data_IF_050500277673
#
_entry.id   IF_050500277673
#
_cell.length_a   1.000
_cell.length_b   1.000
_cell.length_c   1.000
_cell.angle_alpha   90.00
_cell.angle_beta   90.00
_cell.angle_gamma   90.00
#
_symmetry.space_group_name_H-M   'P 1'
#
loop_
_entity.id
_entity.type
_entity.pdbx_description
1 polymer ?
#
# COMPACT_ATOMS: atom_id res chain seq x y z
N UNK A 1 -26.85 -1.68 -5.31
CA UNK A 1 -26.01 -1.68 -6.05
C UNK A 1 -24.46 -1.70 -5.72
N UNK A 2 -23.28 -2.41 -6.13
CA UNK A 2 -22.02 -2.55 -5.46
C UNK A 2 -21.16 -1.61 -5.41
N UNK A 3 -20.80 -0.82 -4.65
CA UNK A 3 -19.00 -0.44 -5.01
C UNK A 3 -18.17 -0.90 -5.74
N UNK A 4 -18.05 -2.21 -5.02
CA UNK A 4 -16.73 -2.89 -5.96
C UNK A 4 -17.18 -3.14 -7.57
N UNK A 5 -18.32 -3.19 -7.77
CA UNK A 5 -18.75 -3.15 -9.36
C UNK A 5 -18.44 -2.27 -10.09
N UNK A 6 -19.22 -0.84 -9.10
CA UNK A 6 -19.40 0.39 -10.02
C UNK A 6 -17.76 0.98 -10.01
N UNK A 7 -16.95 0.59 -9.24
CA UNK A 7 -15.97 1.00 -9.39
C UNK A 7 -14.67 0.85 -10.55
N UNK A 8 -15.22 -0.65 -10.52
CA UNK A 8 -14.32 -1.67 -12.01
C UNK A 8 -14.50 -1.00 -12.99
N UNK A 9 -16.10 -0.47 -13.12
CA UNK A 9 -16.71 -0.13 -14.46
C UNK A 9 -16.30 1.49 -14.80
N UNK A 10 -15.63 1.89 -13.99
CA UNK A 10 -15.31 3.39 -14.07
C UNK A 10 -13.82 3.19 -14.82
N UNK A 11 -13.35 2.56 -13.72
CA UNK A 11 -11.51 1.71 -14.39
C UNK A 11 -11.70 1.33 -15.78
N UNK A 12 -12.86 0.67 -16.03
CA UNK A 12 -12.95 0.22 -17.27
C UNK A 12 -13.21 0.75 -18.49
N UNK A 13 -14.27 2.09 -18.30
CA UNK A 13 -14.79 3.61 -19.03
C UNK A 13 -13.04 3.96 -19.28
N UNK A 14 -12.39 4.62 -18.30
CA UNK A 14 -11.38 5.43 -18.43
C UNK A 14 -10.26 4.81 -19.46
N UNK A 15 -10.20 3.34 -19.02
CA UNK A 15 -9.05 2.90 -19.73
C UNK A 15 -9.05 2.70 -20.81
N UNK A 16 -10.45 2.22 -21.18
CA UNK A 16 -10.58 1.87 -22.52
C UNK A 16 -11.25 3.10 -23.84
N UNK A 17 -11.82 3.94 -23.20
CA UNK A 17 -11.78 5.03 -23.71
C UNK A 17 -10.09 5.87 -24.28
N UNK A 18 -9.71 5.80 -22.86
CA UNK A 18 -8.39 6.38 -23.63
C UNK A 18 -8.66 8.18 -22.37
N UNK A 19 -9.20 8.78 -22.97
CA UNK A 19 -9.60 10.15 -22.25
C UNK A 19 -10.98 10.11 -21.85
N UNK A 20 -11.16 11.04 -20.85
CA UNK A 20 -12.48 11.69 -20.28
C UNK A 20 -12.47 13.28 -20.25
N UNK A 21 -13.31 14.15 -20.56
CA UNK A 21 -13.66 15.18 -20.03
C UNK A 21 -14.18 15.79 -18.36
N UNK A 22 -13.71 16.68 -17.99
CA UNK A 22 -13.63 17.16 -16.66
C UNK A 22 -14.98 18.06 -17.01
N UNK A 23 -15.41 18.61 -16.27
CA UNK A 23 -16.28 20.01 -16.16
C UNK A 23 -16.00 20.95 -16.39
N UNK A 24 -14.72 21.45 -15.92
CA UNK A 24 -13.66 22.40 -16.13
C UNK A 24 -12.70 22.32 -17.63
N UNK A 25 -13.73 21.71 -18.66
CA UNK A 25 -12.86 21.46 -20.18
C UNK A 25 -11.67 20.57 -20.07
N UNK A 26 -11.18 20.50 -19.09
CA UNK A 26 -9.90 19.27 -18.60
C UNK A 26 -9.66 18.28 -18.97
N UNK A 27 -8.81 17.53 -20.16
CA UNK A 27 -8.88 15.89 -19.99
C UNK A 27 -8.02 15.20 -19.10
N UNK A 28 -8.77 14.10 -18.41
CA UNK A 28 -8.98 13.01 -17.82
C UNK A 28 -8.43 11.96 -18.74
N UNK A 29 -6.69 11.61 -18.40
CA UNK A 29 -6.13 11.00 -19.47
C UNK A 29 -5.36 9.54 -18.78
N UNK A 30 -5.94 8.68 -19.29
CA UNK A 30 -5.71 7.28 -18.72
C UNK A 30 -3.73 6.81 -18.96
N UNK A 31 -2.97 7.78 -19.82
CA UNK A 31 -1.99 7.78 -20.18
C UNK A 31 -1.02 8.20 -19.14
N UNK A 32 -1.77 9.23 -18.14
CA UNK A 32 -1.02 9.68 -17.19
C UNK A 32 -0.15 8.54 -16.18
N UNK A 33 -1.17 7.57 -15.98
CA UNK A 33 -1.39 6.68 -15.14
C UNK A 33 -0.62 5.43 -15.87
N UNK A 34 -0.87 5.24 -17.11
CA UNK A 34 0.71 4.01 -17.87
C UNK A 34 1.76 4.95 -17.76
N UNK A 35 2.11 6.45 -17.83
CA UNK A 35 3.64 6.95 -17.98
C UNK A 35 3.97 6.95 -16.60
N UNK A 36 2.88 7.30 -15.49
CA UNK A 36 3.48 7.17 -14.18
C UNK A 36 4.11 5.71 -13.96
N UNK A 37 3.46 4.95 -14.42
CA UNK A 37 3.78 2.78 -14.22
C UNK A 37 5.12 3.41 -15.20
N UNK A 38 5.62 3.63 -16.11
CA UNK A 38 6.65 3.53 -16.93
C UNK A 38 7.60 4.28 -16.09
N UNK A 39 7.68 5.64 -16.18
CA UNK A 39 8.24 6.48 -15.17
C UNK A 39 8.91 5.45 -13.42
N UNK A 40 8.11 5.11 -12.73
CA UNK A 40 8.54 4.46 -11.81
C UNK A 40 9.54 3.20 -11.96
N UNK A 41 9.20 2.30 -13.01
CA UNK A 41 9.85 1.46 -13.75
C UNK A 41 11.04 2.29 -13.86
N UNK A 42 11.36 3.20 -14.64
CA UNK A 42 12.84 3.20 -15.05
C UNK A 42 13.14 3.84 -14.09
N UNK A 43 12.93 4.51 -13.04
CA UNK A 43 13.54 5.47 -11.76
C UNK A 43 13.87 4.58 -11.05
N UNK A 44 13.65 3.14 -10.28
CA UNK A 44 13.82 1.92 -9.66
C UNK A 44 12.76 2.29 -8.56
N UNK A 45 12.01 3.13 -8.39
CA UNK A 45 11.24 3.47 -7.30
C UNK A 45 9.88 3.82 -7.17
N UNK A 46 9.08 3.75 -6.98
CA UNK A 46 7.73 3.56 -6.71
C UNK A 46 6.91 5.02 -5.75
N UNK A 47 6.79 5.46 -6.18
CA UNK A 47 6.10 6.65 -5.44
C UNK A 47 4.46 6.17 -5.62
N UNK A 48 3.72 5.70 -6.26
CA UNK A 48 2.55 5.12 -5.83
C UNK A 48 2.74 3.31 -6.14
N UNK A 49 3.36 3.07 -4.61
CA UNK A 49 3.61 1.66 -4.15
C UNK A 49 2.70 0.59 -4.55
N UNK A 50 1.69 0.43 -4.53
CA UNK A 50 1.09 0.00 -5.28
C UNK A 50 0.89 -0.76 -7.08
N UNK A 51 1.09 0.44 -7.71
CA UNK A 51 0.89 0.68 -9.24
C UNK A 51 1.59 -0.50 -9.86
N UNK A 52 1.40 -0.98 -10.87
CA UNK A 52 2.15 -2.17 -11.73
C UNK A 52 1.66 -2.05 -13.15
N UNK A 53 2.99 -2.85 -13.90
CA UNK A 53 2.51 -3.21 -14.96
C UNK A 53 0.88 -4.10 -15.23
N UNK A 54 0.80 -4.71 -14.00
CA UNK A 54 -0.37 -5.80 -14.00
C UNK A 54 -1.97 -4.75 -14.14
N UNK A 55 -1.87 -4.09 -13.44
CA UNK A 55 -2.89 -2.72 -13.38
C UNK A 55 -2.85 -2.35 -14.93
N UNK A 56 -2.07 -1.95 -15.57
CA UNK A 56 -2.14 -1.15 -17.15
C UNK A 56 -2.46 -2.30 -18.32
N UNK A 57 -2.14 -3.38 -17.79
CA UNK A 57 -2.43 -4.75 -18.83
C UNK A 57 -3.77 -5.17 -18.16
N UNK A 58 -4.74 -4.24 -18.09
CA UNK A 58 -5.95 -4.52 -17.28
C UNK A 58 -6.62 -5.94 -17.87
N UNK A 59 -6.54 -5.96 -19.33
CA UNK A 59 -7.77 -6.56 -19.97
C UNK A 59 -8.05 -8.08 -19.36
N UNK A 60 -6.95 -8.80 -19.67
CA UNK A 60 -7.23 -10.15 -19.01
C UNK A 60 -7.77 -9.89 -17.08
N UNK A 61 -7.54 -9.21 -16.52
CA UNK A 61 -8.42 -9.19 -15.42
C UNK A 61 -8.94 -7.83 -15.25
N UNK A 62 -9.93 -7.70 -16.26
CA UNK A 62 -11.44 -6.69 -16.00
C UNK A 62 -12.25 -6.71 -14.60
N UNK A 63 -12.06 -7.89 -14.19
CA UNK A 63 -12.54 -8.30 -12.94
C UNK A 63 -12.00 -8.03 -11.91
N UNK A 64 -11.14 -7.70 -11.57
CA UNK A 64 -10.11 -7.91 -10.27
C UNK A 64 -10.71 -6.82 -10.02
N UNK A 65 -11.38 -6.27 -8.55
CA UNK A 65 -11.35 -5.13 -8.08
C UNK A 65 -10.08 -4.60 -7.34
N UNK A 66 -9.35 -5.05 -6.91
CA UNK A 66 -8.35 -5.15 -6.27
C UNK A 66 -7.65 -3.96 -6.84
N UNK A 67 -6.82 -4.71 -8.35
CA UNK A 67 -6.60 -3.48 -9.19
C UNK A 67 -7.24 -2.20 -9.51
N UNK A 68 -8.38 -2.41 -9.78
CA UNK A 68 -9.35 -1.05 -10.20
C UNK A 68 -9.21 -0.12 -8.84
N UNK A 69 -9.07 -0.31 -7.51
CA UNK A 69 -9.10 0.20 -6.45
C UNK A 69 -7.67 0.88 -6.32
N UNK A 70 -6.94 0.49 -6.74
CA UNK A 70 -5.47 0.38 -6.69
C UNK A 70 -4.83 1.28 -7.05
N UNK A 71 -5.64 1.56 -8.96
CA UNK A 71 -5.71 2.31 -9.61
C UNK A 71 -6.13 3.93 -9.19
N UNK A 72 -7.35 3.45 -9.03
CA UNK A 72 -8.32 4.68 -8.38
C UNK A 72 -8.29 5.30 -6.98
N UNK A 73 -6.76 5.21 -6.46
CA UNK A 73 -6.33 5.59 -5.23
C UNK A 73 -5.79 6.84 -5.05
N UNK A 74 -6.29 7.29 -4.02
CA UNK A 74 -5.21 8.70 -3.53
C UNK A 74 -3.74 8.09 -3.42
N UNK A 75 -3.28 7.39 -3.36
CA UNK A 75 -2.17 7.22 -3.60
C UNK A 75 -1.27 7.48 -5.30
N UNK A 76 -2.24 7.07 -5.66
CA UNK A 76 -1.76 7.28 -7.03
C UNK A 76 -2.08 9.19 -7.58
N UNK A 77 -3.21 9.54 -6.83
CA UNK A 77 -3.08 10.78 -7.06
C UNK A 77 -2.04 11.30 -6.68
N UNK A 78 -1.29 11.59 -5.35
CA UNK A 78 -0.88 12.14 -4.66
C UNK A 78 0.88 11.75 -5.48
N UNK A 79 0.40 10.69 -5.89
CA UNK A 79 2.22 10.31 -6.84
C UNK A 79 1.96 11.48 -8.42
N UNK A 80 1.06 11.71 -8.68
CA UNK A 80 0.65 12.35 -9.75
C UNK A 80 1.07 13.94 -9.69
N UNK A 81 0.49 14.14 -8.23
CA UNK A 81 0.25 15.69 -7.91
C UNK A 81 1.67 16.15 -7.50
N UNK A 82 2.46 15.27 -7.24
CA UNK A 82 4.36 15.21 -6.57
C UNK A 82 5.10 15.56 -7.78
N UNK A 83 4.23 14.61 -9.07
CA UNK A 83 5.18 14.84 -10.58
C UNK A 83 4.78 16.39 -11.42
N UNK A 84 3.71 16.58 -11.21
CA UNK A 84 3.45 18.08 -12.07
C UNK A 84 3.69 18.64 -10.88
N UNK A 85 3.85 19.18 -9.64
CA UNK A 85 3.90 20.09 -9.20
C UNK A 85 5.62 20.47 -8.29
N UNK A 86 5.68 19.04 -8.05
CA UNK A 86 7.08 19.59 -7.14
C UNK A 86 8.16 19.09 -7.98
N UNK A 87 7.86 18.50 -8.87
CA UNK A 87 9.24 17.60 -9.75
C UNK A 87 9.02 18.33 -10.88
N UNK A 88 8.26 18.87 -11.59
CA UNK A 88 7.42 19.57 -12.77
C UNK A 88 8.07 19.12 -13.92
N UNK A 89 7.75 17.72 -13.89
CA UNK A 89 8.07 16.88 -14.98
C UNK A 89 7.20 17.30 -16.48
N UNK A 90 8.25 16.93 -17.72
CA UNK A 90 7.15 17.46 -18.62
C UNK A 90 6.09 16.50 -19.31
N UNK A 91 5.73 15.47 -19.03
CA UNK A 91 5.51 14.23 -19.09
C UNK A 91 3.94 14.19 -18.49
N UNK A 92 4.02 14.93 -17.09
CA UNK A 92 2.64 14.91 -16.15
C UNK A 92 2.39 16.46 -16.27
N UNK A 93 2.67 17.19 -16.88
CA UNK A 93 1.84 18.57 -16.79
C UNK A 93 0.53 18.72 -17.55
N UNK A 94 -0.63 18.78 -16.91
CA UNK A 94 -1.98 18.81 -17.45
C UNK A 94 -3.14 17.74 -16.33
N UNK A 95 -1.56 17.11 -15.38
CA UNK A 95 -2.37 16.11 -15.15
C UNK A 95 -3.70 16.52 -13.98
N UNK A 96 -3.33 17.64 -13.40
CA UNK A 96 -5.13 18.15 -12.35
C UNK A 96 -5.67 17.66 -12.83
N UNK A 97 -6.38 17.56 -14.32
CA UNK A 97 -7.87 16.75 -13.89
C UNK A 97 -7.99 15.04 -13.64
N UNK A 98 -6.76 14.26 -13.78
CA UNK A 98 -6.82 13.13 -13.71
C UNK A 98 -6.54 13.23 -12.26
N UNK A 99 -5.97 13.93 -11.23
CA UNK A 99 -5.91 13.79 -9.66
C UNK A 99 -7.09 14.09 -9.34
N UNK A 100 -8.12 15.07 -9.83
CA UNK A 100 -8.83 15.36 -9.27
C UNK A 100 -10.00 14.35 -9.47
N UNK A 101 -10.10 13.62 -10.20
CA UNK A 101 -10.82 12.79 -11.24
C UNK A 101 -10.42 11.37 -10.20
N UNK A 102 -8.95 11.05 -9.79
CA UNK A 102 -8.32 9.58 -8.68
C UNK A 102 -9.13 10.04 -7.38
N UNK A 103 -9.20 10.95 -7.00
CA UNK A 103 -9.62 11.80 -5.49
C UNK A 103 -10.74 11.48 -5.24
N UNK A 104 -11.89 11.68 -5.82
CA UNK A 104 -13.33 11.81 -5.73
C UNK A 104 -13.63 10.16 -6.17
N UNK A 105 -13.27 9.80 -7.20
CA UNK A 105 -13.66 8.33 -7.03
C UNK A 105 -13.20 7.61 -5.89
N UNK A 106 -11.80 7.75 -5.79
CA UNK A 106 -11.20 6.87 -4.01
C UNK A 106 -12.20 7.47 -3.23
N UNK A 107 -12.39 8.62 -2.80
CA UNK A 107 -13.08 9.16 -1.40
C UNK A 107 -14.58 8.67 -1.98
N UNK A 108 -15.13 8.77 -2.86
CA UNK A 108 -16.10 7.98 -3.14
C UNK A 108 -16.27 6.44 -2.97
N UNK A 109 -15.31 6.14 -2.69
CA UNK A 109 -15.53 4.60 -2.55
C UNK A 109 -15.21 4.23 -1.18
N UNK A 110 -14.35 4.33 -0.63
CA UNK A 110 -14.27 4.85 0.81
C UNK A 110 -15.34 5.26 1.69
N UNK A 111 -16.24 5.94 1.27
CA UNK A 111 -17.57 6.51 1.99
C UNK A 111 -18.37 5.26 1.75
N UNK A 112 -18.56 4.97 0.51
CA UNK A 112 -19.19 3.30 0.31
C UNK A 112 -18.88 2.15 0.53
N UNK A 113 -17.61 2.04 1.29
CA UNK A 113 -16.98 1.29 2.25
C UNK A 113 -16.32 0.93 3.03
N UNK A 114 -16.82 1.73 3.70
CA UNK A 114 -16.95 1.86 5.41
C UNK A 114 -16.65 0.68 6.29
N UNK A 115 -15.98 0.30 6.75
CA UNK A 115 -16.45 -1.24 7.74
C UNK A 115 -15.74 -0.92 9.01
N UNK A 116 -14.96 -0.02 9.09
CA UNK A 116 -14.43 0.00 10.60
C UNK A 116 -14.71 1.53 11.50
N UNK A 117 -15.26 1.44 13.30
CA UNK A 117 -15.56 2.42 13.88
C UNK A 117 -14.36 3.19 13.68
N UNK A 118 -12.81 2.94 13.81
CA UNK A 118 -11.38 3.47 14.07
C UNK A 118 -11.67 3.80 12.98
N UNK A 119 -11.41 3.92 11.64
CA UNK A 119 -11.11 4.17 10.07
C UNK A 119 -11.10 5.88 10.20
N UNK A 120 -10.10 6.60 9.54
CA UNK A 120 -10.27 7.94 9.54
C UNK A 120 -10.54 8.49 7.74
N UNK A 121 -10.97 10.13 8.20
CA UNK A 121 -11.23 10.23 7.15
C UNK A 121 -12.58 9.90 6.19
N UNK A 122 -12.74 9.70 4.84
CA UNK A 122 -13.75 9.50 4.03
C UNK A 122 -13.88 7.73 4.28
N UNK A 123 -13.14 6.83 4.69
CA UNK A 123 -13.49 5.58 5.46
C UNK A 123 -14.01 5.54 7.15
N UNK A 124 -13.90 6.84 7.24
CA UNK A 124 -14.91 7.08 8.95
C UNK A 124 -16.06 6.01 8.72
N UNK A 125 -17.15 5.54 9.34
CA UNK A 125 -18.71 6.17 9.67
C UNK A 125 -19.14 7.08 9.38
N UNK A 126 -20.24 7.25 8.77
CA UNK A 126 -21.16 8.21 8.93
C UNK A 126 -21.55 8.40 10.04
N UNK A 127 -21.64 9.54 11.27
CA UNK A 127 -21.43 9.53 12.51
C UNK A 127 -22.06 11.49 12.48
N UNK A 128 -22.82 11.85 13.43
CA UNK A 128 -22.80 13.28 13.46
C UNK A 128 -22.25 14.13 13.48
N UNK A 129 -20.95 13.59 14.16
CA UNK A 129 -19.79 14.92 13.69
C UNK A 129 -18.93 14.90 12.33
N UNK A 130 -19.50 13.93 11.79
CA UNK A 130 -18.95 14.14 10.22
C UNK A 130 -19.63 13.92 9.16
N UNK A 131 -21.03 14.32 9.60
CA UNK A 131 -22.05 14.24 8.65
C UNK A 131 -21.93 15.35 7.62
N UNK A 132 -22.05 16.66 7.80
CA UNK A 132 -22.25 17.44 7.43
C UNK A 132 -20.75 17.80 5.55
N UNK A 133 -19.45 17.49 6.46
CA UNK A 133 -18.44 16.92 5.57
C UNK A 133 -18.58 15.69 4.49
N UNK A 134 -19.16 14.50 5.43
CA UNK A 134 -19.49 13.42 4.44
C UNK A 134 -20.65 13.97 2.83
N UNK A 135 -21.74 14.71 3.49
CA UNK A 135 -22.67 14.99 2.49
C UNK A 135 -22.33 16.26 2.06
N UNK A 136 -21.69 17.08 2.01
CA UNK A 136 -20.96 18.15 1.29
C UNK A 136 -19.90 17.72 0.05
N UNK A 137 -19.28 16.69 0.50
CA UNK A 137 -18.52 16.11 -0.55
C UNK A 137 -19.35 14.86 -1.34
N UNK A 138 -20.16 14.36 -1.04
CA UNK A 138 -21.25 13.62 -1.97
C UNK A 138 -22.10 14.36 -2.64
N UNK A 139 -22.50 16.13 -2.27
CA UNK A 139 -23.22 16.91 -3.47
C UNK A 139 -22.34 17.06 -4.18
N UNK A 140 -20.89 17.31 -4.09
CA UNK A 140 -19.64 17.95 -4.92
C UNK A 140 -19.26 16.40 -6.00
N UNK A 141 -19.59 15.51 -5.65
CA UNK A 141 -19.02 14.25 -6.80
C UNK A 141 -20.27 14.03 -7.20
N UNK A 142 -21.15 14.22 -6.30
CA UNK A 142 -22.60 13.83 -7.49
C UNK A 142 -22.80 15.19 -8.66
N UNK A 143 -22.51 16.27 -8.53
CA UNK A 143 -22.33 17.38 -9.37
C UNK A 143 -21.42 17.28 -10.26
N UNK A 144 -19.84 16.56 -10.10
CA UNK A 144 -19.31 15.99 -10.42
C UNK A 144 -19.10 15.20 -11.64
N UNK A 145 -19.74 14.15 -11.19
CA UNK A 145 -20.16 13.10 -12.66
C UNK A 145 -21.07 13.32 -12.93
N UNK A 146 -22.09 14.08 -13.01
CA UNK A 146 -23.42 14.80 -13.51
C UNK A 146 -22.36 15.31 -15.06
N UNK A 147 -21.65 15.97 -14.87
CA UNK A 147 -20.64 17.07 -15.84
C UNK A 147 -19.66 16.86 -16.22
N UNK A 148 -19.53 15.34 -16.23
CA UNK A 148 -18.23 14.55 -16.58
C UNK A 148 -18.46 14.49 -18.65
N UNK A 149 -17.66 14.81 -19.50
CA UNK A 149 -18.14 14.23 -21.02
C UNK A 149 -16.98 12.90 -21.93
N UNK A 150 -17.97 12.96 -22.58
CA UNK A 150 -16.76 11.55 -22.90
C UNK A 150 -15.98 12.46 -23.97
N UNK A 151 -15.96 13.89 -24.98
CA UNK A 151 -14.90 14.55 -25.23
C UNK A 151 -15.52 15.83 -25.38
N UNK A 152 -14.46 16.92 -25.19
CA UNK A 152 -14.54 18.13 -25.39
C UNK A 152 -15.66 18.52 -25.89
N UNK A 153 -16.39 18.02 -27.02
CA UNK A 153 -17.82 18.21 -27.59
C UNK A 153 -18.84 17.32 -27.65
N UNK A 154 -18.28 16.14 -27.01
CA UNK A 154 -19.22 15.10 -26.93
C UNK A 154 -20.54 15.03 -25.73
N UNK A 155 -21.14 14.25 -25.70
CA UNK A 155 -22.53 14.14 -24.82
C UNK A 155 -21.71 13.60 -23.50
N UNK A 156 -22.58 14.12 -22.44
CA UNK A 156 -22.03 13.45 -21.42
C UNK A 156 -21.80 12.28 -21.20
N UNK A 157 -21.49 11.80 -20.09
CA UNK A 157 -21.15 10.28 -19.86
C UNK A 157 -22.13 9.47 -19.56
N UNK A 158 -23.20 10.12 -19.02
CA UNK A 158 -24.67 9.57 -18.13
C UNK A 158 -25.95 9.22 -19.57
N UNK A 159 -25.12 9.88 -20.62
CA UNK A 159 -25.73 9.53 -22.18
C UNK A 159 -24.79 8.34 -22.83
N UNK A 160 -23.85 7.84 -22.36
CA UNK A 160 -23.23 6.97 -23.30
C UNK A 160 -23.44 5.39 -23.26
N UNK A 161 -22.97 4.91 -23.59
CA UNK A 161 -22.98 3.13 -23.29
C UNK A 161 -21.97 2.85 -22.12
N UNK A 162 -21.53 3.52 -21.52
CA UNK A 162 -20.48 3.16 -20.68
C UNK A 162 -21.40 4.00 -19.24
N UNK A 163 -22.51 4.40 -19.64
CA UNK A 163 -23.36 5.48 -18.27
C UNK A 163 -22.90 4.43 -16.75
N UNK A 164 -23.37 3.16 -17.04
CA UNK A 164 -23.53 2.31 -15.84
C UNK A 164 -22.95 3.04 -14.52
N UNK A 165 -21.27 2.06 -14.69
CA UNK A 165 -20.85 2.70 -13.34
C UNK A 165 -21.18 3.98 -13.01
N UNK A 166 -21.28 4.81 -13.82
CA UNK A 166 -21.56 6.27 -13.22
C UNK A 166 -23.06 7.03 -12.67
N UNK A 167 -24.02 6.04 -13.01
CA UNK A 167 -25.47 6.27 -12.62
C UNK A 167 -25.35 5.20 -11.42
N UNK A 168 -24.78 4.34 -11.42
CA UNK A 168 -24.93 3.83 -10.05
C UNK A 168 -24.21 3.84 -9.27
N UNK A 169 -23.27 5.10 -9.23
CA UNK A 169 -22.58 6.04 -8.06
C UNK A 169 -23.69 7.09 -7.72
N UNK A 170 -24.49 7.42 -8.74
CA UNK A 170 -25.29 8.68 -8.50
C UNK A 170 -26.27 8.09 -7.14
N UNK A 171 -26.92 6.62 -8.00
CA UNK A 171 -28.48 6.23 -6.96
C UNK A 171 -27.61 5.80 -6.34
N UNK A 172 -26.84 5.41 -5.72
CA UNK A 172 -25.90 5.17 -4.37
C UNK A 172 -25.76 6.26 -3.74
N UNK A 173 -25.20 7.49 -3.97
CA UNK A 173 -25.43 8.83 -3.44
C UNK A 173 -26.18 9.08 -3.01
N UNK A 174 -27.55 9.30 -3.79
CA UNK A 174 -28.71 9.28 -2.82
C UNK A 174 -29.55 8.60 -2.27
N UNK A 175 -29.87 7.28 -2.25
CA UNK A 175 -29.63 6.06 -1.34
C UNK A 175 -29.09 6.22 0.22
N UNK A 176 -27.62 7.00 -0.20
CA UNK A 176 -26.90 6.54 1.46
C UNK A 176 -27.75 8.51 2.20
N UNK A 177 -27.65 9.17 1.37
CA UNK A 177 -27.77 10.74 2.39
C UNK A 177 -29.35 10.05 2.96
N UNK A 178 -30.78 9.24 1.75
CA UNK A 178 -31.84 9.16 2.46
C UNK A 178 -31.79 8.67 3.75
N UNK A 179 -30.65 6.90 3.47
CA UNK A 179 -31.00 6.02 4.67
C UNK A 179 -30.59 6.80 5.72
N UNK A 180 -29.33 7.60 5.74
CA UNK A 180 -28.62 8.52 6.73
C UNK A 180 -29.59 8.92 7.81
N UNK A 181 -30.23 9.80 6.96
CA UNK A 181 -31.43 10.91 7.55
C UNK A 181 -32.58 9.48 8.23
N UNK A 182 -33.22 8.82 7.60
CA UNK A 182 -34.22 7.77 8.05
C UNK A 182 -33.72 7.11 9.45
N UNK A 183 -32.11 6.45 9.35
CA UNK A 183 -31.67 5.67 10.54
C UNK A 183 -31.54 6.33 11.28
N UNK A 184 -30.37 7.64 11.58
CA UNK A 184 -29.83 8.13 12.37
C UNK A 184 -30.76 9.66 12.60
N UNK A 185 -31.38 10.17 11.87
CA UNK A 185 -31.87 11.00 12.67
C UNK A 185 -33.68 11.07 12.68
N UNK A 186 -34.32 10.78 11.97
CA UNK A 186 -35.74 9.91 11.78
C UNK A 186 -36.15 9.02 13.24
N UNK A 187 -35.44 8.46 12.76
CA UNK A 187 -35.62 6.98 13.48
C UNK A 187 -36.11 6.68 14.93
N UNK A 188 -36.96 6.40 15.71
CA UNK A 188 -37.32 6.43 16.77
C UNK A 188 -36.27 5.99 18.01
N UNK A 189 -35.20 5.35 17.32
CA UNK A 189 -33.99 4.62 18.13
C UNK A 189 -33.06 5.04 16.64
N UNK A 190 -32.20 6.35 16.97
CA UNK A 190 -31.08 6.91 16.02
C UNK A 190 -30.16 6.14 15.97
N UNK A 191 -29.49 5.42 15.15
CA UNK A 191 -27.81 5.02 15.31
C UNK A 191 -26.95 6.32 15.53
N UNK A 192 -26.18 5.53 16.29
CA UNK A 192 -25.27 6.42 16.72
C UNK A 192 -24.07 6.91 15.49
N UNK A 193 -24.04 5.69 14.37
CA UNK A 193 -22.98 5.48 13.49
C UNK A 193 -23.75 4.66 12.33
N UNK A 194 -23.39 4.92 11.04
CA UNK A 194 -23.68 4.38 9.91
C UNK A 194 -22.49 3.57 9.16
N UNK A 195 -22.51 2.24 8.75
CA UNK A 195 -21.37 1.39 8.26
C UNK A 195 -22.17 1.07 7.05
N UNK A 196 -21.59 2.18 5.76
CA UNK A 196 -21.93 1.32 4.49
C UNK A 196 -21.56 0.31 4.11
N UNK A 197 -20.11 -0.72 4.61
CA UNK A 197 -20.19 -1.57 4.32
C UNK A 197 -21.12 -2.86 4.33
N UNK A 198 -22.27 -2.63 5.43
CA UNK A 198 -23.23 -3.67 5.41
C UNK A 198 -24.15 -3.61 4.75
N UNK A 199 -24.03 -2.96 3.52
CA UNK A 199 -25.01 -2.68 2.14
C UNK A 199 -24.27 -3.44 1.36
N UNK A 200 -22.96 -3.90 1.36
CA UNK A 200 -22.29 -4.25 0.55
C UNK A 200 -22.73 -5.76 -0.06
N UNK A 201 -22.85 -6.18 -1.34
CA UNK A 201 -22.82 -7.48 -2.01
C UNK A 201 -21.75 -8.31 -1.46
N UNK A 202 -20.28 -8.19 -1.22
CA UNK A 202 -19.18 -8.63 -0.83
C UNK A 202 -19.68 -9.97 0.82
N UNK A 203 -20.70 -9.55 1.02
CA UNK A 203 -20.86 -10.73 1.90
C UNK A 203 -21.79 -12.25 1.47
N UNK A 204 -22.50 -11.91 0.06
CA UNK A 204 -22.74 -13.05 -0.54
C UNK A 204 -21.74 -13.53 -1.21
N UNK A 205 -20.85 -12.35 -1.90
CA UNK A 205 -19.30 -13.10 -2.66
C UNK A 205 -18.36 -13.76 -1.96
N UNK A 206 -18.50 -13.80 -0.79
CA UNK A 206 -17.59 -14.04 0.56
C UNK A 206 -18.06 -15.86 0.92
N UNK A 207 -19.55 -16.20 0.67
CA UNK A 207 -20.40 -16.96 0.66
C UNK A 207 -20.40 -17.65 -0.51
N UNK A 208 -20.45 -17.43 -1.43
CA UNK A 208 -20.61 -18.14 -2.98
C UNK A 208 -19.03 -18.32 -2.88
N UNK A 209 -17.92 -17.95 -2.31
CA UNK A 209 -16.82 -18.70 -2.30
C UNK A 209 -16.36 -19.38 -1.55
N UNK A 210 -17.32 -19.16 -0.04
CA UNK A 210 -17.12 -20.15 1.39
C UNK A 210 -17.54 -21.71 0.73
N UNK A 211 -18.82 -21.45 -0.49
CA UNK A 211 -19.72 -22.77 -1.29
C UNK A 211 -18.12 -23.79 -2.03
N UNK A 212 -17.78 -22.56 -2.76
CA UNK A 212 -16.61 -22.85 -4.21
C UNK A 212 -15.34 -24.28 -3.01
N UNK A 213 -15.09 -23.09 -2.49
CA UNK A 213 -14.12 -24.21 -1.24
C UNK A 213 -14.74 -25.68 -1.00
N UNK A 214 -15.40 -25.77 -0.46
CA UNK A 214 -16.01 -27.35 0.16
C UNK A 214 -15.85 -28.32 -1.28
N UNK A 215 -15.88 -27.74 -2.92
CA UNK A 215 -15.72 -28.55 -3.96
C UNK A 215 -14.15 -28.68 -4.05
N UNK A 216 -13.50 -28.50 -3.20
CA UNK A 216 -11.79 -28.75 -3.89
C UNK A 216 -11.36 -28.13 -4.90
N UNK A 217 -11.19 -29.17 -6.15
CA UNK A 217 -10.57 -28.41 -6.74
C UNK A 217 -11.75 -28.37 -8.20
N UNK A 218 -12.94 -28.80 -7.73
CA UNK A 218 -14.13 -28.14 -8.31
C UNK A 218 -14.61 -26.81 -8.05
N UNK A 219 -14.47 -25.95 -9.03
CA UNK A 219 -14.65 -24.59 -9.18
C UNK A 219 -16.41 -24.04 -9.39
N UNK A 220 -17.26 -25.19 -10.02
CA UNK A 220 -18.37 -25.17 -10.51
C UNK A 220 -19.28 -26.31 -9.95
N UNK A 221 -19.50 -26.24 -8.91
CA UNK A 221 -20.45 -27.31 -8.07
C UNK A 221 -21.60 -27.02 -9.13
N UNK A 222 -22.42 -28.72 -9.15
CA UNK A 222 -23.48 -28.61 -10.12
C UNK A 222 -24.73 -28.14 -8.93
N UNK A 223 -26.25 -28.30 -9.18
CA UNK A 223 -27.21 -27.44 -7.79
C UNK A 223 -27.06 -28.86 -7.11
N UNK A 224 -26.87 -29.87 -7.12
CA UNK A 224 -27.01 -30.92 -6.17
C UNK A 224 -25.80 -30.80 -5.25
N UNK A 225 -24.49 -30.51 -5.59
CA UNK A 225 -23.30 -30.34 -4.81
C UNK A 225 -23.11 -28.77 -4.17
N UNK A 226 -23.94 -28.08 -4.40
CA UNK A 226 -24.32 -26.35 -4.00
C UNK A 226 -25.36 -26.69 -2.76
N UNK A 227 -26.28 -27.38 -2.89
CA UNK A 227 -27.67 -28.12 -1.92
C UNK A 227 -26.47 -28.60 -0.34
N UNK A 228 -25.67 -29.53 -1.30
CA UNK A 228 -24.68 -30.34 -0.26
C UNK A 228 -23.80 -29.65 0.64
N UNK A 229 -23.03 -29.22 -0.24
CA UNK A 229 -22.15 -27.67 0.46
C UNK A 229 -22.58 -26.21 1.57
N UNK A 230 -24.28 -26.26 0.77
CA UNK A 230 -25.45 -25.18 2.00
C UNK A 230 -25.63 -25.85 2.63
N UNK A 231 -26.15 -27.09 2.52
CA UNK A 231 -26.60 -27.85 4.15
C UNK A 231 -25.75 -28.09 4.99
N UNK A 232 -24.24 -28.17 4.28
CA UNK A 232 -22.94 -28.59 5.25
C UNK A 232 -22.51 -26.83 5.93
N UNK A 233 -22.31 -25.88 5.40
CA UNK A 233 -22.16 -24.78 5.86
C UNK A 233 -23.00 -24.47 7.16
N UNK A 234 -24.68 -24.69 6.69
CA UNK A 234 -25.64 -24.32 7.95
C UNK A 234 -25.43 -25.16 9.03
N UNK A 235 -25.32 -26.68 8.68
CA UNK A 235 -25.14 -27.73 9.76
C UNK A 235 -23.42 -26.81 10.89
N UNK A 236 -22.82 -26.82 10.00
CA UNK A 236 -21.22 -26.64 10.36
C UNK A 236 -21.33 -24.82 11.30
N UNK A 237 -22.30 -24.58 11.37
CA UNK A 237 -22.27 -23.34 11.65
C UNK A 237 -23.21 -23.39 13.06
N UNK A 238 -24.22 -24.28 13.08
CA UNK A 238 -24.82 -24.47 14.25
C UNK A 238 -24.02 -25.82 15.44
N UNK A 239 -23.11 -26.17 14.55
CA UNK A 239 -21.96 -27.66 15.55
C UNK A 239 -21.10 -26.48 15.62
N UNK A 240 -20.95 -25.95 16.33
CA UNK A 240 -20.25 -25.86 17.93
C UNK A 240 -20.04 -27.03 18.20
N UNK A 241 -19.04 -27.81 18.27
CA UNK A 241 -18.76 -28.89 19.13
C UNK A 241 -19.46 -28.70 20.79
N UNK A 242 -20.70 -29.07 21.45
CA UNK A 242 -20.53 -29.44 22.71
C UNK A 242 -19.62 -29.94 23.17
N UNK A 243 -19.34 -29.52 24.32
CA UNK A 243 -17.35 -30.30 24.78
C UNK A 243 -17.84 -31.75 25.41
N UNK A 244 -18.71 -32.42 24.80
CA UNK A 244 -18.87 -33.69 25.14
C UNK A 244 -18.57 -34.75 23.81
N UNK A 245 -17.75 -34.80 22.41
CA UNK A 245 -17.21 -35.37 21.34
C UNK A 245 -16.03 -35.99 22.38
N UNK A 246 -15.64 -37.26 22.57
CA UNK A 246 -14.35 -38.00 22.93
C UNK A 246 -13.25 -38.14 22.22
N UNK A 247 -12.83 -36.84 21.23
CA UNK A 247 -12.27 -36.94 20.44
C UNK A 247 -11.74 -35.52 20.50
N UNK A 248 -10.50 -34.74 21.26
CA UNK A 248 -9.71 -33.63 21.43
C UNK A 248 -8.71 -33.76 20.02
N UNK A 249 -9.00 -32.50 19.63
CA UNK A 249 -7.38 -32.80 18.70
C UNK A 249 -6.11 -32.62 19.21
N UNK A 250 -5.55 -33.96 19.05
CA UNK A 250 -4.23 -33.87 20.10
C UNK A 250 -2.92 -33.45 19.62
N UNK A 251 -2.83 -32.70 18.81
CA UNK A 251 -1.34 -31.92 18.62
C UNK A 251 -1.51 -30.46 17.79
N UNK A 252 -1.68 -29.76 18.77
CA UNK A 252 -0.58 -28.41 17.70
C UNK A 252 0.48 -28.99 17.11
N UNK A 253 0.35 -29.63 15.86
CA UNK A 253 1.36 -29.73 15.27
C UNK A 253 1.88 -28.45 14.41
N UNK A 254 3.04 -28.02 15.64
CA UNK A 254 4.21 -27.07 14.95
C UNK A 254 4.85 -26.87 14.06
N UNK A 255 4.66 -26.71 12.90
CA UNK A 255 5.24 -26.53 11.58
C UNK A 255 6.64 -25.77 12.24
N UNK A 256 7.94 -26.46 12.12
CA UNK A 256 8.70 -25.75 12.43
C UNK A 256 9.18 -24.21 11.69
N UNK A 257 8.38 -23.01 12.21
CA UNK A 257 9.23 -21.89 11.77
C UNK A 257 10.54 -21.65 11.72
N UNK A 258 10.81 -22.14 10.70
CA UNK A 258 12.18 -21.27 10.29
C UNK A 258 12.08 -19.90 10.58
N UNK A 259 12.88 -19.55 11.41
CA UNK A 259 12.89 -18.25 12.39
C UNK A 259 13.65 -16.87 11.33
N UNK A 260 12.53 -16.34 10.52
CA UNK A 260 12.75 -15.32 9.67
C UNK A 260 14.09 -14.31 10.19
N UNK A 261 15.39 -14.45 9.73
CA UNK A 261 16.02 -13.87 10.05
C UNK A 261 16.29 -12.74 10.68
N UNK A 262 16.63 -12.90 12.31
CA UNK A 262 15.74 -11.64 12.98
C UNK A 262 17.26 -10.72 12.99
N UNK A 263 16.87 -9.43 13.34
CA UNK A 263 18.05 -8.36 13.38
C UNK A 263 18.73 -8.68 14.48
N UNK A 264 19.54 -9.09 14.81
CA UNK A 264 21.36 -9.82 15.03
C UNK A 264 21.21 -8.59 16.01
N UNK A 265 21.46 -6.92 15.23
CA UNK A 265 21.39 -5.90 15.53
C UNK A 265 20.86 -5.43 17.08
N UNK A 266 19.76 -5.95 16.84
CA UNK A 266 18.81 -5.57 17.73
C UNK A 266 19.09 -5.79 19.36
N UNK A 267 19.76 -7.37 19.08
CA UNK A 267 20.23 -8.33 20.46
C UNK A 267 21.32 -7.27 20.96
N UNK A 268 22.46 -6.72 20.77
CA UNK A 268 23.35 -5.89 20.95
C UNK A 268 22.94 -4.69 21.74
N UNK A 269 22.08 -4.08 21.05
CA UNK A 269 21.16 -2.98 21.62
C UNK A 269 20.14 -2.92 22.78
N UNK A 270 19.63 -3.71 22.52
CA UNK A 270 18.69 -4.42 24.45
C UNK A 270 19.31 -5.02 24.99
N UNK A 271 20.31 -5.19 24.97
CA UNK A 271 20.90 -5.94 26.35
C UNK A 271 21.93 -5.25 26.95
N UNK A 272 21.27 -4.48 27.62
CA UNK A 272 21.81 -3.82 29.06
C UNK A 272 20.68 -3.38 29.95
N UNK A 273 20.06 -4.02 30.19
CA UNK A 273 19.08 -3.98 31.13
C UNK A 273 18.64 -5.57 32.04
N UNK A 274 19.30 -5.87 32.61
CA UNK A 274 19.31 -6.75 34.39
C UNK A 274 17.55 -6.95 33.90
N UNK A 275 16.97 -7.54 33.27
CA UNK A 275 16.04 -8.57 34.17
C UNK A 275 14.96 -9.31 33.45
N UNK A 276 15.32 -10.83 34.19
CA UNK A 276 14.56 -11.77 33.91
C UNK A 276 12.85 -11.49 33.96
N UNK A 277 12.23 -11.52 32.77
CA UNK A 277 11.06 -12.21 33.02
C UNK A 277 10.36 -12.69 31.57
N UNK A 278 10.52 -13.96 31.48
CA UNK A 278 9.54 -14.95 30.58
C UNK A 278 7.93 -14.22 30.70
N UNK A 279 7.57 -14.36 29.39
CA UNK A 279 5.74 -13.70 29.42
C UNK A 279 6.03 -13.51 27.58
N UNK A 280 6.01 -14.84 27.51
CA UNK A 280 5.28 -15.31 25.89
C UNK A 280 4.32 -14.68 25.93
N UNK A 281 4.41 -13.36 24.59
CA UNK A 281 3.39 -12.04 24.29
C UNK A 281 3.04 -12.69 23.11
N UNK A 282 2.23 -13.92 22.53
CA UNK A 282 2.14 -14.35 21.11
C UNK A 282 1.30 -13.09 20.32
N UNK A 283 2.83 -12.62 19.18
CA UNK A 283 1.96 -11.30 18.71
C UNK A 283 1.61 -11.79 17.08
N UNK A 284 0.42 -11.91 17.65
CA UNK A 284 -0.83 -12.45 16.33
C UNK A 284 -0.43 -11.62 15.23
N UNK A 285 -0.23 -12.40 14.17
CA UNK A 285 0.29 -12.00 12.83
C UNK A 285 -0.55 -11.54 11.94
N UNK A 286 -1.31 -10.70 12.54
CA UNK A 286 -2.11 -9.59 11.30
C UNK A 286 -1.50 -8.35 11.31
N UNK A 287 -0.48 -8.62 10.84
CA UNK A 287 0.53 -7.15 10.32
C UNK A 287 0.03 -7.80 8.81
N UNK A 288 -0.34 -7.02 7.96
CA UNK A 288 -0.99 -6.02 6.84
C UNK A 288 0.16 -5.84 6.50
N UNK A 289 0.86 -6.93 5.55
CA UNK A 289 1.56 -6.98 4.85
C UNK A 289 1.99 -5.78 3.57
N UNK A 290 2.22 -4.42 3.65
CA UNK A 290 2.31 -3.64 2.58
C UNK A 290 3.05 -4.02 1.44
N UNK A 291 2.74 -4.53 0.77
CA UNK A 291 3.34 -5.05 -0.83
C UNK A 291 4.11 -3.65 -1.26
N UNK A 292 5.33 -3.41 -1.00
CA UNK A 292 6.53 -3.11 -1.27
C UNK A 292 7.07 -3.78 -2.56
N UNK A 293 7.27 -3.34 -4.08
CA UNK A 293 8.14 -3.54 -4.71
C UNK A 293 7.92 -2.53 -5.62
N UNK A 294 9.20 -2.66 -6.39
CA UNK A 294 10.21 -1.84 -6.87
C UNK A 294 10.65 -2.55 -8.32
N UNK A 295 11.65 -1.60 -9.24
CA UNK A 295 11.97 -2.37 -10.66
C UNK A 295 12.97 -1.24 -11.16
N UNK A 296 14.56 -1.60 -11.28
CA UNK A 296 14.97 -0.73 -11.33
C UNK A 296 15.66 -0.62 -13.02
N UNK A 297 16.10 0.71 -13.44
CA UNK A 297 17.50 0.90 -14.20
C UNK A 297 18.18 2.01 -13.96
N UNK A 298 19.77 1.89 -14.17
CA UNK A 298 20.46 2.78 -14.03
C UNK A 298 20.68 4.23 -13.99
N UNK A 299 21.40 4.83 -12.72
CA UNK A 299 22.32 5.95 -12.92
C UNK A 299 23.51 6.49 -11.68
N UNK A 300 24.15 6.86 -11.90
CA UNK A 300 25.58 7.01 -10.92
C UNK A 300 25.25 8.32 -10.26
N UNK A 301 24.13 9.10 -10.39
CA UNK A 301 24.09 10.21 -9.65
C UNK A 301 22.05 9.91 -9.03
N UNK A 302 21.82 10.56 -8.03
CA UNK A 302 20.23 10.41 -7.33
C UNK A 302 19.96 11.29 -8.17
N UNK A 303 18.39 11.44 -8.58
CA UNK A 303 17.26 12.27 -9.30
C UNK A 303 16.54 12.53 -8.34
N UNK A 304 16.69 13.63 -7.92
CA UNK A 304 15.67 14.24 -7.50
C UNK A 304 14.29 13.37 -6.62
N UNK A 305 13.44 12.59 -7.53
CA UNK A 305 12.66 11.81 -7.18
C UNK A 305 13.43 10.45 -6.48
N UNK A 306 14.06 9.76 -7.37
CA UNK A 306 15.14 8.82 -6.04
C UNK A 306 15.32 9.30 -4.54
N UNK A 307 16.15 10.25 -4.17
CA UNK A 307 16.02 11.13 -3.15
C UNK A 307 14.97 11.01 -2.04
N UNK A 308 13.81 11.61 -2.59
CA UNK A 308 12.42 12.22 -1.80
C UNK A 308 11.99 10.45 -1.80
N UNK A 309 12.14 9.24 -2.18
CA UNK A 309 11.40 8.05 -1.95
C UNK A 309 12.01 7.42 -1.37
N UNK A 310 13.57 7.49 -0.85
CA UNK A 310 14.62 7.11 -0.41
C UNK A 310 14.15 7.80 1.10
N UNK A 311 13.94 8.42 0.80
CA UNK A 311 13.20 9.78 2.70
C UNK A 311 12.20 9.08 2.62
N UNK A 312 11.36 8.80 1.88
CA UNK A 312 9.74 8.49 2.35
C UNK A 312 10.46 6.49 3.07
N UNK A 313 10.99 6.17 2.37
CA UNK A 313 11.56 4.27 2.90
C UNK A 313 12.05 4.36 4.14
N UNK A 314 13.06 5.33 4.49
CA UNK A 314 13.66 5.98 5.40
C UNK A 314 12.93 5.92 6.83
N UNK A 315 11.72 6.95 6.73
CA UNK A 315 10.87 6.51 7.57
C UNK A 315 9.90 5.34 7.88
N UNK A 316 9.68 4.87 7.11
CA UNK A 316 9.25 3.21 7.23
C UNK A 316 10.46 2.20 7.81
N UNK A 317 11.69 2.21 7.82
CA UNK A 317 12.48 1.86 8.60
C UNK A 317 12.60 2.30 10.16
N UNK A 318 12.47 4.04 9.99
CA UNK A 318 12.44 4.52 11.50
C UNK A 318 11.14 4.03 11.87
N UNK A 319 10.06 3.65 12.09
CA UNK A 319 9.02 2.97 12.45
C UNK A 319 8.93 1.72 12.90
N UNK A 320 9.75 0.95 11.97
CA UNK A 320 9.64 -0.66 12.47
C UNK A 320 10.53 -0.46 13.59
N UNK A 321 11.92 0.03 13.50
CA UNK A 321 12.83 -0.14 14.63
C UNK A 321 12.35 0.78 16.10
N UNK A 322 11.62 1.73 15.94
CA UNK A 322 10.63 2.50 17.12
C UNK A 322 10.20 1.13 17.91
N UNK A 323 9.76 0.11 16.92
CA UNK A 323 9.02 -0.75 17.89
C UNK A 323 9.43 -1.83 18.58
N UNK A 324 10.60 -1.65 17.80
CA UNK A 324 11.66 -2.83 17.79
C UNK A 324 12.68 -2.65 19.03
N UNK A 325 12.89 -1.28 19.13
CA UNK A 325 14.37 -0.56 19.97
C UNK A 325 13.39 -0.30 21.67
N UNK A 326 14.21 -1.14 22.67
CA UNK A 326 13.98 -0.61 24.18
C UNK A 326 14.86 0.68 24.75
N UNK A 327 16.06 0.99 23.89
CA UNK A 327 16.76 2.52 24.72
C UNK A 327 16.00 3.64 24.50
N UNK A 328 16.07 3.97 25.24
CA UNK A 328 15.07 5.42 24.77
C UNK A 328 16.38 6.62 23.92
N UNK A 329 17.50 6.39 24.56
CA UNK A 329 18.22 6.95 23.94
C UNK A 329 18.49 7.35 22.42
N UNK A 330 18.61 5.65 21.90
CA UNK A 330 18.48 5.05 20.22
C UNK A 330 17.25 5.89 19.78
N UNK A 331 16.09 5.52 20.38
CA UNK A 331 14.93 6.01 19.70
C UNK A 331 14.70 7.16 19.46
N UNK A 332 15.32 7.98 20.58
CA UNK A 332 15.29 9.57 20.53
C UNK A 332 16.27 10.28 19.40
N UNK A 333 17.71 9.66 18.96
CA UNK A 333 18.38 9.71 17.62
C UNK A 333 18.26 9.57 16.10
N UNK A 334 16.87 8.80 16.09
CA UNK A 334 16.31 8.40 14.57
C UNK A 334 15.74 9.54 14.58
N UNK A 335 14.64 10.14 15.84
CA UNK A 335 13.39 10.92 15.46
C UNK A 335 14.38 12.71 16.09
N UNK A 336 15.58 12.90 15.98
CA UNK A 336 16.57 14.11 16.35
C UNK A 336 16.02 14.89 15.05
N UNK A 337 15.17 15.73 15.20
CA UNK A 337 14.98 17.15 14.27
C UNK A 337 16.23 18.50 14.38
N UNK A 338 17.09 17.76 13.89
CA UNK A 338 18.41 18.59 14.58
C UNK A 338 17.73 19.87 13.15
N UNK A 339 17.22 21.06 13.94
CA UNK A 339 16.76 22.76 13.71
C UNK A 339 17.48 22.90 12.38
N UNK A 340 18.05 22.40 11.58
CA UNK A 340 18.91 22.83 10.14
C UNK A 340 18.20 22.12 9.23
N UNK A 341 17.70 21.39 9.04
CA UNK A 341 17.10 20.21 7.65
C UNK A 341 15.64 21.23 7.43
N UNK A 342 15.15 21.38 6.77
CA UNK A 342 14.14 22.01 6.40
C UNK A 342 13.19 20.41 5.74
N UNK A 343 12.83 20.14 6.47
CA UNK A 343 11.83 18.91 6.55
C UNK A 343 10.44 19.63 4.97
N UNK A 344 10.57 20.68 4.76
CA UNK A 344 9.67 21.24 3.80
C UNK A 344 9.93 20.94 2.77
N UNK A 345 11.30 20.69 2.55
CA UNK A 345 11.99 19.97 0.73
C UNK A 345 11.79 19.06 0.63
N UNK A 346 11.09 17.82 1.04
CA UNK A 346 10.77 16.59 1.02
C UNK A 346 8.98 16.72 0.54
N UNK A 347 8.81 17.01 -0.49
CA UNK A 347 7.56 17.50 -1.21
C UNK A 347 6.88 15.96 -0.86
N UNK A 348 7.29 14.67 -1.42
CA UNK A 348 6.29 13.59 -1.17
C UNK A 348 6.30 13.00 0.12
N UNK A 349 6.97 13.16 1.01
CA UNK A 349 6.17 12.98 2.29
C UNK A 349 5.10 13.98 2.97
N UNK A 350 5.54 15.26 2.60
CA UNK A 350 4.38 16.11 2.60
C UNK A 350 3.05 15.42 2.65
N UNK A 351 3.32 15.60 0.98
CA UNK A 351 1.79 15.31 0.23
C UNK A 351 1.15 14.02 1.02
N UNK A 352 1.70 12.83 1.48
CA UNK A 352 1.49 11.80 1.72
C UNK A 352 1.05 11.73 3.31
N UNK A 353 1.27 12.35 3.76
CA UNK A 353 1.12 12.61 5.60
C UNK A 353 -0.54 12.44 5.91
N UNK A 354 -0.98 12.19 6.35
CA UNK A 354 -2.26 11.96 6.89
C UNK A 354 -2.09 11.16 8.64
N UNK A 355 -1.27 11.86 9.05
CA UNK A 355 -1.12 12.01 10.50
C UNK A 355 -0.28 10.54 10.99
N UNK A 356 0.04 9.84 10.57
CA UNK A 356 0.73 8.51 10.94
C UNK A 356 2.28 7.99 9.84
N UNK A 357 2.64 9.23 9.42
CA UNK A 357 3.78 8.98 8.57
C UNK A 357 4.83 9.66 9.80
N UNK A 358 5.93 8.81 10.20
CA UNK A 358 7.26 9.59 10.95
C UNK A 358 8.08 9.73 9.87
N UNK A 359 8.67 11.23 10.55
CA UNK A 359 9.57 11.72 9.97
C UNK A 359 11.38 11.25 10.53
N UNK A 360 12.04 10.67 9.27
CA UNK A 360 13.28 10.03 10.01
C UNK A 360 13.73 11.57 9.70
N UNK A 361 15.21 10.97 11.48
CA UNK A 361 16.33 12.05 11.20
C UNK A 361 17.20 12.61 10.26
N UNK A 362 17.67 13.16 10.16
CA UNK A 362 18.87 13.49 8.75
C UNK A 362 19.98 12.87 8.31
N UNK A 363 20.50 11.75 10.23
CA UNK A 363 21.17 11.28 10.20
C UNK A 363 21.26 9.36 9.42
N UNK A 364 19.52 9.62 9.79
CA UNK A 364 19.42 8.38 9.05
C UNK A 364 18.86 8.17 7.70
N UNK A 365 18.58 9.52 6.85
CA UNK A 365 18.23 9.59 5.81
C UNK A 365 20.04 9.43 5.10
N UNK A 366 20.75 9.91 5.07
CA UNK A 366 22.27 9.46 5.24
C UNK A 366 22.80 8.38 4.56
N UNK A 367 22.55 7.33 5.69
CA UNK A 367 22.47 6.02 5.90
C UNK A 367 21.77 5.59 4.71
N UNK A 368 20.52 6.04 5.19
CA UNK A 368 19.69 4.82 3.77
C UNK A 368 19.83 5.57 2.41
N UNK A 369 20.82 6.99 2.33
CA UNK A 369 21.73 6.91 1.09
C UNK A 369 22.35 6.30 0.10
N UNK A 370 23.28 6.42 1.86
CA UNK A 370 24.70 5.87 1.56
C UNK A 370 24.08 3.91 0.75
N UNK A 371 23.08 3.33 1.70
CA UNK A 371 23.08 1.98 1.69
C UNK A 371 22.59 1.74 0.07
N UNK A 372 21.71 2.73 -0.50
CA UNK A 372 20.84 2.58 -1.97
C UNK A 372 22.60 2.58 -2.93
N UNK A 373 23.20 3.72 -2.67
CA UNK A 373 24.14 3.89 -3.23
C UNK A 373 24.66 2.12 -3.65
N UNK A 374 25.38 1.96 -2.41
CA UNK A 374 25.92 0.13 -2.41
C UNK A 374 25.04 -0.65 -3.05
N UNK A 375 24.13 -0.68 -2.56
CA UNK A 375 22.98 -1.86 -3.43
C UNK A 375 22.99 -1.45 -5.27
N UNK A 376 22.76 -0.09 -5.70
CA UNK A 376 23.36 0.13 -7.13
C UNK A 376 24.55 0.11 -7.69
N UNK A 377 25.28 0.21 -6.90
CA UNK A 377 26.89 -0.45 -7.68
C UNK A 377 27.16 -1.98 -7.16
N UNK A 378 26.47 -2.69 -6.51
CA UNK A 378 26.78 -4.03 -6.58
C UNK A 378 25.82 -4.71 -7.61
N UNK A 379 24.37 -4.23 -7.47
CA UNK A 379 23.53 -4.68 -8.48
C UNK A 379 24.10 -4.46 -10.09
N UNK A 380 25.09 -3.12 -10.22
CA UNK A 380 25.43 -3.07 -11.51
C UNK A 380 26.51 -4.15 -12.11
N UNK A 381 27.37 -4.05 -11.02
CA UNK A 381 28.50 -5.57 -11.08
C UNK A 381 27.92 -6.36 -10.90
N UNK A 382 26.19 -6.90 -10.89
CA UNK A 382 26.08 -8.22 -11.20
C UNK A 382 26.11 -8.99 -9.76
N UNK A 383 26.23 -8.83 -9.06
CA UNK A 383 26.82 -9.89 -7.64
C UNK A 383 25.89 -9.89 -6.91
N UNK A 384 24.27 -10.07 -7.01
CA UNK A 384 23.48 -9.84 -6.72
C UNK A 384 23.21 -11.20 -6.38
N UNK A 385 23.74 -12.16 -7.02
CA UNK A 385 23.79 -13.64 -6.46
C UNK A 385 24.85 -14.18 -5.89
N UNK A 386 25.79 -14.17 -5.52
CA UNK A 386 26.84 -14.35 -4.83
C UNK A 386 26.16 -14.70 -2.92
N UNK A 387 26.79 -15.65 -2.23
CA UNK A 387 26.61 -15.95 -1.16
C UNK A 387 27.03 -14.60 0.12
N UNK A 388 26.14 -14.72 1.04
CA UNK A 388 26.48 -13.28 2.27
C UNK A 388 26.22 -12.18 1.89
N UNK A 389 25.44 -11.65 0.59
CA UNK A 389 25.30 -10.34 0.05
C UNK A 389 24.87 -9.48 1.15
N UNK A 390 24.02 -9.61 1.75
CA UNK A 390 23.87 -8.76 2.60
C UNK A 390 24.77 -8.33 4.04
N UNK A 391 25.89 -8.92 4.35
CA UNK A 391 26.60 -8.74 4.78
C UNK A 391 27.90 -7.58 4.09
N UNK A 392 28.09 -8.74 2.93
CA UNK A 392 29.06 -7.57 1.78
C UNK A 392 28.11 -5.76 2.06
N UNK A 393 26.90 -6.15 1.36
CA UNK A 393 26.32 -4.80 1.43
C UNK A 393 26.10 -3.90 2.68
N UNK A 394 26.35 -4.64 3.88
CA UNK A 394 26.49 -3.60 4.72
C UNK A 394 27.65 -2.99 5.54
N UNK A 395 28.63 -3.87 4.94
CA UNK A 395 30.20 -3.71 5.11
C UNK A 395 30.42 -2.48 3.93
N UNK A 396 30.35 -2.89 2.91
CA UNK A 396 30.47 -1.49 1.84
C UNK A 396 29.30 -0.18 2.35
N UNK A 397 28.55 -0.56 2.46
CA UNK A 397 27.36 1.08 3.41
C UNK A 397 28.18 1.78 4.35
N UNK A 398 28.68 0.88 5.38
CA UNK A 398 29.21 1.21 6.41
C UNK A 398 30.93 2.04 6.28
N UNK A 399 31.66 1.21 5.12
CA UNK A 399 32.58 2.14 4.66
C UNK A 399 32.17 3.34 3.93
N UNK A 400 31.26 3.41 3.19
CA UNK A 400 30.54 4.81 2.44
C UNK A 400 30.05 5.66 3.88
N UNK A 401 29.23 5.15 4.76
CA UNK A 401 29.04 5.96 5.57
C UNK A 401 30.40 6.70 6.77
N UNK A 402 30.93 5.83 6.62
CA UNK A 402 32.25 6.74 7.36
C UNK A 402 33.55 7.65 6.54
N UNK A 403 33.59 7.32 5.27
CA UNK A 403 33.97 8.13 4.50
C UNK A 403 33.25 9.56 4.23
N UNK A 404 32.11 9.41 4.27
CA UNK A 404 31.37 10.53 3.76
C UNK A 404 31.02 11.30 4.40
N UNK A 405 30.65 10.73 5.76
CA UNK A 405 29.65 11.56 7.23
C UNK A 405 30.35 11.09 8.48
N UNK A 406 31.55 11.93 8.68
CA UNK A 406 31.88 11.46 10.20
C UNK A 406 31.18 12.09 11.14
N UNK A 407 30.14 13.12 11.17
CA UNK A 407 28.63 13.62 12.25
C UNK A 407 27.67 13.12 11.87
N UNK A 408 27.71 11.79 12.44
CA UNK A 408 26.64 10.95 11.93
C UNK A 408 26.06 10.72 13.62
N UNK A 409 24.78 10.85 14.19
CA UNK A 409 24.42 11.23 15.66
C UNK A 409 25.13 12.02 16.48
N UNK A 410 25.35 12.95 16.14
CA UNK A 410 26.23 14.28 17.04
C UNK A 410 25.62 14.15 18.34
N UNK A 411 24.66 14.15 18.46
CA UNK A 411 23.77 13.81 20.21
C UNK A 411 24.25 12.53 20.95
N UNK A 412 24.74 11.29 20.08
CA UNK A 412 25.31 10.25 20.94
C UNK A 412 26.83 10.31 21.39
N UNK A 413 27.61 11.31 21.47
CA UNK A 413 28.70 11.20 21.26
C UNK A 413 29.00 11.02 23.26
N UNK A 414 28.13 10.97 23.56
CA UNK A 414 28.52 10.85 25.21
C UNK A 414 27.63 9.51 25.49
N UNK A 415 26.83 9.28 24.79
CA UNK A 415 26.00 7.84 25.18
C UNK A 415 27.36 6.82 24.35
N UNK A 416 28.23 7.37 23.67
CA UNK A 416 29.55 6.00 23.13
C UNK A 416 30.43 5.87 24.37
N UNK A 417 30.73 6.94 25.17
CA UNK A 417 31.47 7.08 26.15
C UNK A 417 31.71 5.49 27.20
N UNK A 418 30.41 5.10 27.99
CA UNK A 418 29.86 3.90 28.30
C UNK A 418 29.78 2.65 27.47
N UNK A 419 30.63 2.68 26.59
CA UNK A 419 30.55 1.31 25.96
C UNK A 419 31.81 1.12 25.52
N UNK A 420 31.66 -0.26 25.11
CA UNK A 420 33.18 -0.95 24.47
C UNK A 420 33.34 0.09 23.11
N UNK A 421 33.92 0.42 22.76
CA UNK A 421 34.98 0.63 21.50
C UNK A 421 34.49 -0.12 20.37
N UNK A 422 34.29 -1.65 20.34
CA UNK A 422 34.16 -2.49 19.50
C UNK A 422 32.68 -2.78 19.20
N UNK A 423 31.99 -2.42 20.37
CA UNK A 423 30.59 -2.69 20.36
C UNK A 423 29.49 -1.66 20.88
N UNK A 424 29.71 -0.26 20.10
CA UNK A 424 28.99 0.63 20.63
C UNK A 424 27.25 0.62 19.52
N UNK A 425 26.66 0.94 20.77
CA UNK A 425 25.38 1.44 20.40
C UNK A 425 25.09 2.37 19.06
N UNK A 426 25.70 3.42 19.12
CA UNK A 426 25.93 4.17 17.43
C UNK A 426 25.94 2.71 16.19
N UNK A 427 27.58 2.09 16.29
CA UNK A 427 27.58 1.26 15.50
C UNK A 427 26.45 0.22 15.04
N UNK A 428 26.03 -0.46 16.30
CA UNK A 428 24.59 -1.50 16.11
C UNK A 428 23.68 -0.91 15.22
N UNK A 429 23.12 0.34 15.45
CA UNK A 429 22.24 1.02 15.12
C UNK A 429 22.24 1.49 13.75
N UNK A 430 23.41 1.67 13.43
CA UNK A 430 24.10 1.87 11.56
C UNK A 430 23.83 0.69 11.14
N UNK A 431 24.55 -0.47 11.84
CA UNK A 431 24.11 -1.49 11.79
C UNK A 431 22.57 -2.16 11.15
N UNK A 432 21.55 -2.11 11.95
CA UNK A 432 20.41 -1.95 12.39
C UNK A 432 19.74 -0.96 11.55
N UNK A 433 19.73 -0.10 10.73
CA UNK A 433 19.17 0.63 10.04
C UNK A 433 19.61 -0.07 8.36
N UNK A 434 20.85 -0.05 8.25
CA UNK A 434 21.25 -0.78 7.10
C UNK A 434 20.19 -1.58 6.40
N UNK A 435 20.39 -3.09 7.40
CA UNK A 435 20.07 -4.48 7.51
C UNK A 435 18.37 -4.23 7.67
N UNK A 436 17.34 -3.19 8.04
CA UNK A 436 15.91 -3.20 7.86
C UNK A 436 15.72 -2.36 5.94
N UNK A 437 16.88 -1.55 5.96
CA UNK A 437 16.91 -0.84 4.48
C UNK A 437 16.96 -1.89 3.24
N UNK A 438 18.14 -3.03 3.54
CA UNK A 438 18.46 -3.74 2.62
C UNK A 438 17.62 -5.17 2.47
N UNK A 439 17.26 -4.65 3.64
CA UNK A 439 16.24 -6.14 3.26
C UNK A 439 15.31 -5.70 2.80
N UNK A 440 14.19 -4.48 2.80
CA UNK A 440 13.61 -4.23 1.99
C UNK A 440 14.06 -3.97 0.25
N UNK A 441 15.20 -3.71 0.13
CA UNK A 441 15.48 -3.75 -1.42
C UNK A 441 15.86 -4.63 -2.20
N UNK A 442 16.60 -5.88 -1.08
CA UNK A 442 16.96 -7.51 -1.78
C UNK A 442 15.53 -8.29 -2.11
N UNK A 443 14.56 -7.89 -0.74
CA UNK A 443 13.39 -8.50 -0.97
C UNK A 443 12.51 -8.20 -2.70
N UNK A 444 12.56 -7.24 -2.40
CA UNK A 444 11.67 -6.64 -3.42
C UNK A 444 12.75 -6.98 -4.79
N UNK A 445 14.26 -6.60 -4.77
CA UNK A 445 14.87 -7.42 -6.08
C UNK A 445 14.81 -8.48 -6.45
N UNK A 446 14.81 -9.28 -6.00
CA UNK A 446 13.95 -11.00 -5.93
C UNK A 446 12.85 -11.16 -6.51
N UNK A 447 11.30 -10.16 -5.88
CA UNK A 447 10.57 -9.89 -6.52
C UNK A 447 10.69 -9.83 -8.22
N UNK A 448 10.89 -8.45 -8.51
CA UNK A 448 11.24 -8.50 -10.01
C UNK A 448 12.06 -9.51 -10.67
N UNK A 449 12.82 -10.28 -10.21
CA UNK A 449 13.28 -11.28 -11.19
C UNK A 449 12.35 -12.69 -11.47
N UNK A 450 11.82 -13.00 -10.17
CA UNK A 450 10.29 -13.60 -9.95
C UNK A 450 9.23 -13.33 -11.28
N UNK A 451 8.79 -11.73 -11.05
CA UNK A 451 7.89 -11.45 -11.91
C UNK A 451 8.52 -11.26 -13.92
N UNK A 452 9.75 -10.98 -13.82
CA UNK A 452 10.56 -11.38 -15.28
C UNK A 452 10.56 -12.44 -15.96
N UNK A 453 10.80 -13.35 -14.83
CA UNK A 453 10.79 -14.71 -15.06
C UNK A 453 9.29 -15.12 -15.41
N UNK A 454 8.24 -14.81 -14.51
CA UNK A 454 7.25 -15.67 -14.67
C UNK A 454 6.51 -15.03 -16.59
N UNK A 455 6.75 -13.56 -16.44
CA UNK A 455 6.83 -12.87 -17.79
C UNK A 455 7.28 -14.05 -19.11
N UNK A 456 8.43 -14.25 -19.00
CA UNK A 456 9.01 -15.31 -20.23
C UNK A 456 8.62 -16.59 -20.16
N UNK A 457 8.19 -17.36 -19.22
CA UNK A 457 7.28 -18.49 -19.49
C UNK A 457 6.23 -17.91 -20.29
N UNK A 458 5.20 -16.92 -19.56
CA UNK A 458 4.06 -16.84 -20.44
C UNK A 458 4.14 -16.41 -21.49
N UNK A 459 5.42 -15.92 -21.87
CA UNK A 459 5.51 -15.81 -23.50
C UNK A 459 6.02 -16.57 -24.27
N UNK A 460 6.53 -17.64 -23.79
CA UNK A 460 7.15 -18.64 -24.12
C UNK A 460 5.96 -20.11 -24.63
N UNK A 461 4.79 -20.10 -23.56
CA UNK A 461 3.40 -20.51 -24.28
C UNK A 461 2.76 -19.87 -25.21
N UNK A 462 2.78 -18.78 -25.07
CA UNK A 462 2.33 -17.90 -26.12
C UNK A 462 2.75 -18.09 -28.03
N UNK A 463 4.41 -18.84 -27.30
CA UNK A 463 5.08 -18.77 -28.57
C UNK A 463 4.48 -20.37 -29.31
N UNK A 464 4.47 -21.79 -28.08
CA UNK A 464 3.61 -22.34 -28.85
C UNK A 464 2.27 -22.64 -29.23
N UNK A 465 2.26 -22.13 -28.50
CA UNK A 465 0.37 -21.62 -29.02
C UNK A 465 -0.19 -20.96 -30.21
N UNK A 466 1.17 -20.58 -31.04
CA UNK A 466 1.04 -19.79 -32.48
C UNK A 466 1.65 -20.82 -33.25
N UNK A 467 1.89 -22.34 -32.94
CA UNK A 467 2.60 -23.10 -33.97
C UNK A 467 2.14 -24.30 -34.00
N UNK A 468 0.93 -24.65 -33.01
CA UNK A 468 -0.46 -25.32 -33.47
C UNK A 468 -1.60 -24.33 -34.13
#
# INVERSE_FOLDING_TARGET
MDPCHMLKLVRNCLASKGSIVDCDSGFILWEHITNLEKFQKEQGLHAATKLRARHIEWYREKMKVKLAAQVLSNSVADALLYLENDLKHPTFIGCAPTIKFLKIFNNLFDILNSKNLLSKDFKSPIKPQNKDTILNFLNTAQEYIKNLRTSKNGDYILHSNRKTGFLEFLVCINSIKSLYIELCEISPNPLNFFLTYKLSQDHLELFFSAIRTKGGHNNNPTAKQFKAAYVRLLMHHHIMTSGSANCIVLDDTNILNVSSSTNIYLKSINFNSTDTFKGDFDFSENCVTEDHSFALTSCKQFSDFVSDVVVYIAGSVVKKLKNALKCHTCIYSLSEVVLTVDYTQNKLVVRKNRGGLTVPSASVVKICRAAEKSFRTTQVSGKLKQKNIMASLISDSVKCVIENSPNIFLGMHEHILNHDPLDNHRSSLIKAILFEYLKIRLYHAGKVETEKLQNKKLMHENDLVKQE
#
